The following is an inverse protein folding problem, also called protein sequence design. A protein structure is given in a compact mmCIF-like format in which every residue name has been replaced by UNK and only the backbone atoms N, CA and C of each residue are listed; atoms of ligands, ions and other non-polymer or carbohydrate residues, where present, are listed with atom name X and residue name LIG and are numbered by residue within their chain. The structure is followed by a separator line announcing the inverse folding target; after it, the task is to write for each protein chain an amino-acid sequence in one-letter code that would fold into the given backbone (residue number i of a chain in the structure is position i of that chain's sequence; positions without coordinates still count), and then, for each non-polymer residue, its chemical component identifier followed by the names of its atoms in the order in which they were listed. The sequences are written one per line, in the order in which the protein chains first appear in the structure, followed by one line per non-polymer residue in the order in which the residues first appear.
data_IF_564656787722
#
_entry.id   IF_564656787722
#
_cell.length_a   1.000
_cell.length_b   1.000
_cell.length_c   1.000
_cell.angle_alpha   90.00
_cell.angle_beta   90.00
_cell.angle_gamma   90.00
#
_symmetry.space_group_name_H-M   'P 1'
#
loop_
_entity.id
_entity.type
_entity.pdbx_description
1 polymer ?
#
# COMPACT_ATOMS: atom_id res chain seq x y z
N UNK A 1 -8.37 22.98 -36.27
CA UNK A 1 -7.85 21.09 -36.96
C UNK A 1 -6.53 20.76 -36.64
N UNK A 2 -6.69 19.98 -35.77
CA UNK A 2 -5.69 19.14 -35.17
C UNK A 2 -5.13 18.38 -35.74
N UNK A 3 -4.29 18.27 -36.54
CA UNK A 3 -4.05 17.01 -38.08
C UNK A 3 -3.27 15.81 -37.36
N UNK A 4 -4.16 14.54 -37.61
CA UNK A 4 -3.50 13.84 -36.81
C UNK A 4 -2.53 12.88 -37.88
N UNK A 5 -1.61 12.54 -37.52
CA UNK A 5 -0.52 11.66 -38.21
C UNK A 5 -1.09 10.46 -38.19
N UNK A 6 -1.23 9.28 -39.03
CA UNK A 6 -1.55 7.72 -38.85
C UNK A 6 -0.12 7.36 -39.48
N UNK A 7 0.51 6.87 -39.12
CA UNK A 7 1.14 5.64 -39.71
C UNK A 7 0.82 4.15 -39.21
N UNK A 8 0.37 3.60 -40.84
CA UNK A 8 -0.08 2.19 -40.64
C UNK A 8 1.56 1.40 -41.55
N UNK A 9 1.72 0.75 -40.66
CA UNK A 9 2.50 -0.67 -40.75
C UNK A 9 2.72 -2.17 -40.40
N UNK A 10 2.58 -3.57 -41.36
CA UNK A 10 2.13 -4.10 -41.55
C UNK A 10 3.17 -5.29 -41.14
N UNK A 11 2.84 -6.27 -41.02
CA UNK A 11 4.42 -7.04 -40.64
C UNK A 11 5.62 -6.94 -39.75
N UNK A 12 5.24 -6.19 -38.85
CA UNK A 12 6.30 -6.33 -37.96
C UNK A 12 6.09 -6.56 -36.89
N UNK A 13 7.26 -6.71 -35.54
CA UNK A 13 7.18 -7.50 -34.33
C UNK A 13 6.55 -6.16 -33.48
N UNK A 14 6.09 -6.72 -31.99
CA UNK A 14 5.63 -5.81 -30.96
C UNK A 14 6.80 -4.45 -30.37
N UNK A 15 7.88 -5.45 -30.30
CA UNK A 15 8.99 -4.37 -30.05
C UNK A 15 9.67 -3.69 -30.97
N UNK A 16 9.65 -3.96 -32.35
CA UNK A 16 9.84 -2.69 -33.82
C UNK A 16 8.43 -2.01 -33.94
N UNK A 17 7.37 -2.22 -33.33
CA UNK A 17 6.03 -0.95 -32.91
C UNK A 17 6.23 0.06 -31.84
N UNK A 18 7.33 -0.34 -30.63
CA UNK A 18 7.15 0.05 -30.13
C UNK A 18 8.68 0.85 -30.08
N UNK A 19 9.41 0.63 -30.51
CA UNK A 19 10.55 1.43 -31.12
C UNK A 19 9.94 2.56 -31.85
N UNK A 20 9.20 2.17 -33.08
CA UNK A 20 9.01 3.47 -33.88
C UNK A 20 7.97 3.90 -33.55
N UNK A 21 7.50 3.59 -32.32
CA UNK A 21 6.73 5.12 -31.55
C UNK A 21 7.62 5.57 -30.59
N UNK A 22 8.25 5.14 -29.96
CA UNK A 22 9.06 6.05 -29.15
C UNK A 22 10.40 6.81 -29.86
N UNK A 23 10.77 6.32 -31.15
CA UNK A 23 11.31 7.22 -32.13
C UNK A 23 10.20 8.97 -33.06
N UNK A 24 9.09 8.31 -33.30
CA UNK A 24 8.04 9.22 -33.91
C UNK A 24 7.22 10.25 -32.58
N UNK A 25 7.66 9.88 -31.15
CA UNK A 25 7.50 10.33 -29.79
C UNK A 25 8.79 11.64 -29.66
N UNK A 26 8.22 13.03 -30.32
CA UNK A 26 9.58 13.95 -29.75
C UNK A 26 9.68 14.57 -28.61
N UNK A 27 8.36 14.09 -27.43
CA UNK A 27 8.80 14.66 -26.17
C UNK A 27 9.56 12.98 -25.26
N UNK A 28 10.07 12.10 -25.67
CA UNK A 28 11.06 10.88 -25.47
C UNK A 28 9.62 10.28 -24.11
N UNK A 29 8.51 10.50 -24.97
CA UNK A 29 7.67 9.41 -23.52
C UNK A 29 7.89 8.45 -24.31
N UNK A 30 8.40 7.47 -23.36
CA UNK A 30 8.12 5.92 -23.58
C UNK A 30 7.04 5.52 -23.41
N UNK A 31 6.71 4.03 -24.30
CA UNK A 31 5.23 3.41 -24.30
C UNK A 31 5.37 2.13 -22.96
N UNK A 32 3.90 2.55 -22.55
CA UNK A 32 3.73 2.24 -21.14
C UNK A 32 3.29 0.56 -21.62
N UNK A 33 3.87 -0.26 -20.38
CA UNK A 33 3.47 -1.62 -20.98
C UNK A 33 1.98 -2.07 -20.93
N UNK A 34 1.23 -1.09 -20.08
CA UNK A 34 -0.24 -1.31 -19.99
C UNK A 34 -1.12 -0.76 -21.72
N UNK A 35 -0.34 0.33 -22.26
CA UNK A 35 -0.63 0.30 -23.98
C UNK A 35 -0.62 -0.67 -24.80
N UNK A 36 0.74 -1.03 -24.65
CA UNK A 36 0.69 -2.53 -25.34
C UNK A 36 -0.08 -3.63 -25.33
N UNK A 37 -0.69 -3.76 -23.79
CA UNK A 37 -1.40 -5.02 -23.63
C UNK A 37 -2.92 -3.93 -24.45
N UNK A 38 -3.28 -3.09 -24.19
CA UNK A 38 -4.63 -2.41 -24.73
C UNK A 38 -4.36 -2.40 -25.90
N UNK A 39 -3.79 -2.43 -26.70
CA UNK A 39 -3.76 -2.35 -27.90
C UNK A 39 -3.63 -3.61 -28.73
N UNK A 40 -3.04 -4.21 -28.20
CA UNK A 40 -3.25 -5.66 -28.75
C UNK A 40 -4.34 -6.94 -28.40
N UNK A 41 -5.06 -6.35 -27.13
CA UNK A 41 -6.17 -6.79 -26.92
C UNK A 41 -7.35 -6.18 -27.65
N UNK A 42 -7.36 -5.26 -28.40
CA UNK A 42 -8.41 -4.31 -28.79
C UNK A 42 -9.04 -5.24 -30.00
N UNK A 43 -10.84 -5.32 -30.16
CA UNK A 43 -11.16 -5.91 -31.26
C UNK A 43 -12.09 -5.17 -31.55
N UNK A 44 -12.11 -4.54 -32.44
CA UNK A 44 -13.55 -3.92 -33.68
C UNK A 44 -14.32 -4.50 -32.98
N UNK A 45 -15.91 -3.14 -32.99
CA UNK A 45 -17.16 -4.35 -32.91
C UNK A 45 -16.78 -4.45 -34.54
N UNK A 46 -18.15 -5.84 -34.62
CA UNK A 46 -18.41 -5.97 -35.96
C UNK A 46 -19.97 -7.03 -35.35
N UNK A 47 -20.90 -5.82 -36.22
CA UNK A 47 -22.08 -5.88 -36.03
C UNK A 47 -23.07 -6.94 -36.29
N UNK A 48 -22.17 -7.01 -37.91
CA UNK A 48 -23.16 -8.53 -38.56
C UNK A 48 -22.92 -10.17 -38.12
N UNK A 49 -22.12 -10.12 -36.87
CA UNK A 49 -21.90 -10.98 -35.55
C UNK A 49 -22.56 -10.81 -34.45
N UNK A 50 -22.64 -9.45 -34.58
CA UNK A 50 -23.50 -9.19 -32.94
C UNK A 50 -22.45 -8.74 -31.90
N UNK A 51 -21.50 -8.29 -32.18
CA UNK A 51 -20.16 -8.38 -31.12
C UNK A 51 -19.41 -6.99 -31.03
N UNK A 52 -19.81 -6.52 -29.95
CA UNK A 52 -19.98 -5.13 -29.54
C UNK A 52 -18.66 -4.63 -30.00
N UNK A 53 -17.59 -5.56 -29.60
CA UNK A 53 -15.92 -5.30 -29.96
C UNK A 53 -15.81 -5.67 -27.97
N UNK A 54 -14.37 -5.11 -27.94
CA UNK A 54 -13.43 -5.00 -26.62
C UNK A 54 -12.54 -4.23 -26.64
N UNK A 55 -12.50 -3.67 -25.71
CA UNK A 55 -11.59 -2.21 -25.52
C UNK A 55 -11.28 -1.90 -23.75
N UNK A 56 -10.09 -2.47 -23.31
CA UNK A 56 -9.65 -2.95 -22.67
C UNK A 56 -9.54 -1.82 -21.62
N UNK A 57 -9.22 -0.30 -21.82
CA UNK A 57 -9.44 0.85 -21.09
C UNK A 57 -10.71 1.04 -20.85
N UNK A 58 -11.51 0.86 -21.38
CA UNK A 58 -12.79 0.97 -20.89
C UNK A 58 -13.23 0.00 -19.33
N UNK A 59 -12.93 -1.35 -19.58
CA UNK A 59 -13.17 -2.18 -18.70
C UNK A 59 -12.13 -1.68 -17.30
N UNK A 60 -10.61 -1.30 -17.78
CA UNK A 60 -10.06 -0.74 -16.62
C UNK A 60 -10.99 0.67 -15.71
N UNK A 61 -11.49 1.97 -16.76
CA UNK A 61 -12.27 2.74 -15.86
C UNK A 61 -13.40 2.66 -15.17
N UNK A 62 -13.95 1.32 -15.81
CA UNK A 62 -15.64 1.18 -15.37
C UNK A 62 -14.93 0.23 -13.88
N UNK A 63 -13.97 -0.37 -13.83
CA UNK A 63 -13.20 -1.39 -12.37
C UNK A 63 -13.47 -0.12 -11.30
N UNK A 64 -13.03 0.97 -12.02
CA UNK A 64 -12.27 2.27 -11.03
C UNK A 64 -13.84 3.12 -10.74
N UNK A 65 -14.65 3.02 -11.50
CA UNK A 65 -15.84 3.56 -11.33
C UNK A 65 -16.44 3.87 -9.32
N UNK A 66 -17.00 2.41 -9.41
CA UNK A 66 -17.57 2.33 -8.11
C UNK A 66 -16.06 2.85 -6.97
N UNK A 67 -15.19 2.84 -7.11
CA UNK A 67 -14.14 3.53 -5.94
C UNK A 67 -14.20 5.10 -6.40
N UNK A 68 -14.28 5.87 -7.41
CA UNK A 68 -14.49 7.19 -7.74
C UNK A 68 -15.79 7.44 -6.61
N UNK A 69 -17.16 6.74 -6.79
CA UNK A 69 -18.65 7.29 -6.61
C UNK A 69 -18.28 7.06 -4.91
N UNK A 70 -17.58 6.41 -4.38
CA UNK A 70 -17.22 6.26 -3.13
C UNK A 70 -16.01 7.00 -2.42
N UNK A 71 -15.39 7.60 -3.26
CA UNK A 71 -14.17 8.63 -2.76
C UNK A 71 -13.44 7.87 -2.15
N UNK A 72 -13.02 6.47 -2.55
CA UNK A 72 -11.70 5.95 -2.16
C UNK A 72 -10.91 6.40 -2.90
N UNK A 73 -9.58 6.04 -2.19
CA UNK A 73 -8.24 6.53 -2.51
C UNK A 73 -7.44 5.28 -3.80
N UNK A 74 -8.00 4.07 -3.80
CA UNK A 74 -7.94 3.05 -4.51
C UNK A 74 -8.22 3.28 -5.87
N UNK A 75 -8.98 4.60 -6.13
CA UNK A 75 -9.43 4.86 -7.25
C UNK A 75 -8.38 4.98 -8.34
N UNK A 76 -7.00 5.43 -7.45
CA UNK A 76 -5.56 5.56 -8.29
C UNK A 76 -4.83 4.05 -8.36
N UNK A 77 -5.46 3.12 -8.01
CA UNK A 77 -4.74 2.18 -8.27
C UNK A 77 -3.80 2.22 -10.10
N UNK A 78 -2.82 1.54 -10.06
CA UNK A 78 -1.94 1.42 -11.38
C UNK A 78 -2.81 0.60 -12.56
N UNK A 79 -3.24 0.70 -13.30
CA UNK A 79 -3.84 -0.24 -14.49
C UNK A 79 -2.88 -1.24 -14.53
N UNK A 80 -1.13 -1.17 -14.56
CA UNK A 80 -0.60 -2.43 -14.64
C UNK A 80 -0.95 -3.26 -13.39
N UNK A 81 -1.15 -3.00 -12.36
CA UNK A 81 -1.37 -4.00 -11.01
C UNK A 81 -2.84 -4.30 -11.33
N UNK A 82 -3.50 -4.04 -12.11
CA UNK A 82 -4.83 -4.28 -12.23
C UNK A 82 -4.72 -5.41 -13.38
N UNK A 83 -3.85 -5.27 -14.40
CA UNK A 83 -3.91 -6.60 -14.87
C UNK A 83 -2.56 -7.31 -14.71
N UNK A 84 -1.98 -7.08 -13.31
CA UNK A 84 -0.86 -8.40 -12.74
C UNK A 84 -1.83 -8.90 -11.91
N UNK A 85 -2.79 -8.40 -11.37
CA UNK A 85 -4.26 -9.22 -10.76
C UNK A 85 -5.34 -10.18 -11.55
N UNK A 86 -5.88 -9.54 -12.84
CA UNK A 86 -6.30 -10.30 -13.72
C UNK A 86 -5.08 -11.57 -13.98
N UNK A 87 -4.00 -11.49 -14.06
CA UNK A 87 -3.07 -12.66 -14.56
C UNK A 87 -2.81 -13.40 -13.93
N UNK A 88 -2.53 -13.20 -12.36
CA UNK A 88 -2.67 -14.10 -11.20
C UNK A 88 -3.96 -14.74 -11.43
N UNK A 89 -4.98 -14.26 -11.68
CA UNK A 89 -6.36 -15.12 -11.42
C UNK A 89 -6.55 -16.04 -12.86
N UNK A 90 -5.68 -15.43 -13.96
CA UNK A 90 -5.81 -16.41 -14.88
C UNK A 90 -4.48 -17.84 -14.43
N UNK A 91 -3.67 -17.26 -13.69
CA UNK A 91 -2.86 -17.94 -14.00
C UNK A 91 -2.78 -19.41 -12.64
N UNK A 92 -3.98 -18.90 -11.67
CA UNK A 92 -4.32 -19.86 -10.75
C UNK A 92 -5.56 -20.61 -11.46
N UNK A 93 -6.05 -20.54 -12.69
CA UNK A 93 -7.03 -21.86 -12.90
C UNK A 93 -6.53 -22.46 -14.10
N UNK A 94 -4.74 -22.30 -14.79
CA UNK A 94 -3.85 -22.71 -15.30
C UNK A 94 -3.78 -23.96 -14.77
N UNK A 95 -3.98 -25.21 -15.07
CA UNK A 95 -3.82 -25.92 -14.70
C UNK A 95 -3.07 -27.17 -15.64
N UNK A 96 -3.06 -26.89 -17.16
CA UNK A 96 -2.46 -27.89 -18.14
C UNK A 96 -1.50 -27.33 -18.54
N UNK A 97 0.17 -28.22 -18.76
CA UNK A 97 1.41 -27.41 -18.71
C UNK A 97 1.94 -26.02 -18.33
N UNK A 98 3.04 -26.01 -19.09
CA UNK A 98 3.63 -24.80 -18.52
C UNK A 98 2.91 -23.30 -18.36
N UNK A 99 2.64 -22.74 -17.52
CA UNK A 99 1.72 -21.59 -17.48
C UNK A 99 2.19 -20.57 -17.74
N UNK A 100 1.28 -19.52 -19.04
CA UNK A 100 1.97 -18.83 -19.87
C UNK A 100 1.64 -17.39 -19.22
N UNK A 101 1.02 -17.42 -17.94
CA UNK A 101 0.29 -16.13 -17.26
C UNK A 101 1.36 -15.91 -15.74
N UNK A 102 1.85 -14.74 -16.07
CA UNK A 102 2.82 -13.60 -14.94
C UNK A 102 2.34 -12.32 -14.82
N UNK A 103 3.51 -12.18 -13.95
CA UNK A 103 2.91 -10.27 -13.77
C UNK A 103 4.38 -9.65 -14.33
N UNK A 104 5.11 -10.13 -15.22
CA UNK A 104 6.44 -9.16 -15.75
C UNK A 104 5.95 -9.01 -17.26
N UNK A 105 6.62 -7.99 -17.26
CA UNK A 105 6.24 -7.15 -18.97
C UNK A 105 6.39 -8.72 -20.25
N UNK A 106 7.32 -9.45 -20.20
CA UNK A 106 7.12 -10.46 -21.49
C UNK A 106 6.13 -11.61 -20.53
N UNK A 107 5.86 -11.54 -19.69
CA UNK A 107 4.72 -12.73 -19.00
C UNK A 107 3.31 -12.07 -19.77
N UNK A 108 3.12 -10.87 -19.10
CA UNK A 108 1.54 -9.96 -19.79
C UNK A 108 1.79 -9.92 -21.20
N UNK A 109 2.88 -10.07 -21.93
CA UNK A 109 2.70 -10.66 -23.29
C UNK A 109 1.86 -11.52 -23.91
N UNK A 110 1.91 -12.54 -23.13
CA UNK A 110 0.64 -13.33 -23.14
C UNK A 110 -0.68 -13.61 -22.82
N UNK A 111 -1.38 -12.46 -22.53
CA UNK A 111 -2.45 -11.68 -22.72
C UNK A 111 -2.98 -11.88 -23.86
N UNK A 112 -4.38 -12.08 -23.92
CA UNK A 112 -5.09 -12.05 -25.11
C UNK A 112 -6.74 -11.68 -24.57
N UNK A 113 -7.69 -11.35 -25.88
CA UNK A 113 -8.16 -10.72 -25.85
C UNK A 113 -10.06 -11.58 -25.16
N UNK A 114 -9.53 -12.93 -25.43
CA UNK A 114 -10.70 -13.90 -25.26
C UNK A 114 -10.41 -14.36 -23.86
N UNK A 115 -9.13 -14.25 -23.20
CA UNK A 115 -8.35 -14.06 -22.02
C UNK A 115 -9.83 -13.26 -21.35
N UNK A 116 -9.58 -12.32 -21.39
CA UNK A 116 -10.26 -10.82 -20.75
C UNK A 116 -11.74 -10.90 -20.64
N UNK A 117 -12.28 -11.53 -22.50
CA UNK A 117 -13.62 -11.28 -22.09
C UNK A 117 -14.44 -12.61 -21.02
N UNK A 118 -13.32 -13.89 -21.01
CA UNK A 118 -14.14 -15.09 -20.36
C UNK A 118 -13.58 -14.72 -18.92
N UNK A 119 -12.93 -13.96 -18.54
CA UNK A 119 -12.64 -13.80 -16.82
C UNK A 119 -12.87 -12.53 -16.53
N UNK A 120 -13.02 -11.28 -16.99
CA UNK A 120 -13.32 -10.13 -16.63
C UNK A 120 -14.16 -9.86 -15.33
N UNK A 121 -15.26 -10.52 -15.80
CA UNK A 121 -16.61 -9.73 -14.76
C UNK A 121 -15.96 -10.72 -13.50
N UNK A 122 -15.61 -11.86 -13.42
CA UNK A 122 -15.24 -12.21 -11.86
C UNK A 122 -13.50 -11.91 -11.44
N UNK A 123 -12.41 -11.95 -12.62
CA UNK A 123 -11.58 -10.74 -11.67
C UNK A 123 -11.92 -9.67 -10.76
N UNK A 124 -12.90 -8.91 -11.88
CA UNK A 124 -13.29 -7.35 -11.53
C UNK A 124 -13.86 -7.73 -10.21
N UNK A 125 -14.57 -8.93 -9.63
CA UNK A 125 -15.57 -8.90 -8.10
C UNK A 125 -14.04 -9.30 -7.39
N UNK A 126 -13.05 -9.71 -7.66
CA UNK A 126 -12.13 -10.45 -6.79
C UNK A 126 -10.94 -9.16 -6.66
N UNK A 127 -10.77 -8.23 -7.37
CA UNK A 127 -9.92 -7.19 -7.29
C UNK A 127 -10.64 -5.91 -6.35
N UNK A 128 -12.05 -6.07 -6.74
CA UNK A 128 -12.75 -5.29 -6.08
C UNK A 128 -12.46 -5.81 -4.49
N UNK A 129 -12.80 -6.79 -4.17
CA UNK A 129 -12.82 -7.61 -3.02
C UNK A 129 -11.33 -7.56 -1.94
N UNK A 130 -10.45 -7.76 -3.18
CA UNK A 130 -8.93 -7.42 -2.69
C UNK A 130 -8.93 -6.15 -2.39
N UNK A 131 -9.08 -4.96 -2.49
CA UNK A 131 -9.24 -3.50 -2.27
C UNK A 131 -9.94 -3.55 -0.96
N UNK A 132 -11.01 -3.99 -1.02
CA UNK A 132 -11.85 -3.79 0.22
C UNK A 132 -11.02 -4.69 1.58
N UNK A 133 -10.31 -5.74 1.13
CA UNK A 133 -9.54 -6.54 2.22
C UNK A 133 -8.11 -5.70 2.56
N UNK A 134 -7.77 -4.55 1.76
CA UNK A 134 -6.69 -4.21 2.01
C UNK A 134 -7.45 -2.62 2.83
N UNK A 135 -7.79 -2.26 2.56
CA UNK A 135 -9.42 -1.04 3.15
C UNK A 135 -9.83 -1.53 4.76
N UNK A 136 -9.82 -2.84 4.77
CA UNK A 136 -10.30 -3.18 6.09
C UNK A 136 -9.36 -3.02 6.89
N UNK A 137 -8.10 -3.37 6.64
CA UNK A 137 -6.71 -3.16 7.40
C UNK A 137 -6.19 -1.63 7.40
N UNK A 138 -7.19 -0.44 7.10
CA UNK A 138 -7.06 1.08 6.71
C UNK A 138 -5.34 1.63 5.67
N UNK A 139 -5.62 -0.11 4.95
CA UNK A 139 -4.52 0.73 3.79
C UNK A 139 -5.34 1.03 2.60
N UNK A 140 -5.40 2.64 3.35
CA UNK A 140 -6.66 3.62 2.44
C UNK A 140 -6.31 3.84 1.03
N UNK A 141 -5.20 3.82 0.34
CA UNK A 141 -4.62 3.68 -1.00
C UNK A 141 -3.44 3.07 -1.30
N UNK A 142 -2.96 2.63 -2.71
CA UNK A 142 -2.07 2.56 -3.49
C UNK A 142 -0.86 2.90 -2.89
N UNK A 143 -0.67 4.34 -2.25
CA UNK A 143 0.19 4.48 -2.07
C UNK A 143 0.51 4.85 -0.71
N UNK A 144 -0.42 3.74 -0.16
CA UNK A 144 -0.49 3.33 1.55
C UNK A 144 -0.01 1.90 1.30
N UNK A 145 0.00 1.29 0.31
CA UNK A 145 0.58 -0.52 0.14
C UNK A 145 2.22 -0.38 0.50
N UNK A 146 2.73 -0.92 1.10
CA UNK A 146 4.10 -1.38 1.62
C UNK A 146 5.19 -1.73 0.38
N UNK A 147 4.42 -2.58 -0.49
CA UNK A 147 4.79 -2.86 -1.28
C UNK A 147 3.51 -3.85 -2.27
N UNK A 148 3.57 -3.24 -3.51
CA UNK A 148 2.93 -3.82 -4.39
C UNK A 148 2.49 -4.92 -4.82
N UNK A 149 3.22 -5.92 -4.55
CA UNK A 149 3.62 -7.37 -4.96
C UNK A 149 2.61 -8.07 -3.72
N UNK A 150 2.01 -7.44 -2.74
CA UNK A 150 1.55 -8.10 -1.54
C UNK A 150 0.00 -8.06 -1.75
N UNK A 151 -0.57 -7.30 -3.00
CA UNK A 151 -1.65 -7.49 -3.02
C UNK A 151 -2.15 -8.87 -4.12
N UNK A 152 -1.34 -9.07 -4.70
CA UNK A 152 -1.14 -10.17 -6.59
C UNK A 152 -1.33 -11.74 -5.87
N UNK A 153 -0.79 -11.96 -4.22
CA UNK A 153 -0.87 -12.95 -3.88
C UNK A 153 -2.47 -13.39 -2.91
N UNK A 154 -2.76 -12.22 -2.66
CA UNK A 154 -4.14 -12.05 -2.01
C UNK A 154 -5.27 -11.66 -2.81
N UNK A 155 -4.75 -11.21 -4.28
CA UNK A 155 -5.85 -10.76 -5.29
C UNK A 155 -6.25 -12.85 -5.98
N UNK A 156 -5.09 -13.40 -5.99
CA UNK A 156 -5.06 -14.67 -6.50
C UNK A 156 -5.71 -15.75 -5.46
N UNK A 157 -5.45 -15.54 -4.00
CA UNK A 157 -5.95 -16.30 -2.96
C UNK A 157 -7.68 -16.05 -2.63
N UNK A 158 -8.27 -14.98 -3.11
CA UNK A 158 -9.13 -14.66 -2.78
C UNK A 158 -10.16 -15.04 -4.32
N UNK A 159 -9.44 -15.40 -5.72
CA UNK A 159 -10.35 -15.57 -6.35
C UNK A 159 -10.53 -16.93 -6.67
N UNK A 160 -12.18 -17.02 -6.78
CA UNK A 160 -12.84 -18.15 -6.53
C UNK A 160 -12.92 -18.74 -5.49
N UNK A 161 -12.44 -18.34 -4.32
CA UNK A 161 -12.25 -18.69 -2.96
C UNK A 161 -13.16 -18.45 -2.28
N UNK A 162 -14.46 -19.12 -1.56
CA UNK A 162 -15.76 -19.12 -1.02
C UNK A 162 -15.75 -19.16 0.24
N UNK A 163 -14.73 -19.36 0.52
CA UNK A 163 -14.58 -19.37 2.08
C UNK A 163 -12.98 -19.17 2.52
N UNK A 164 -12.66 -18.10 2.57
CA UNK A 164 -10.81 -17.27 2.34
C UNK A 164 -10.93 -17.50 3.99
N UNK A 165 -10.08 -18.07 4.80
CA UNK A 165 -9.62 -17.49 5.75
C UNK A 165 -8.54 -15.80 5.74
N UNK A 166 -9.82 -15.26 6.40
CA UNK A 166 -9.31 -13.78 6.07
C UNK A 166 -8.14 -13.80 7.27
N UNK A 167 -8.29 -14.13 8.31
CA UNK A 167 -7.32 -14.39 9.43
C UNK A 167 -6.03 -14.32 9.17
N UNK A 168 -5.82 -15.70 8.87
CA UNK A 168 -4.06 -15.94 8.30
C UNK A 168 -3.47 -15.22 7.36
N UNK A 169 -4.46 -14.66 6.47
CA UNK A 169 -4.32 -13.92 5.40
C UNK A 169 -4.03 -12.44 5.95
N UNK A 170 -4.28 -11.56 6.43
CA UNK A 170 -3.91 -10.67 7.42
C UNK A 170 -2.65 -11.08 8.07
N UNK A 171 -2.09 -11.99 9.08
CA UNK A 171 -1.46 -12.40 9.48
C UNK A 171 -0.13 -12.25 8.78
N UNK A 172 -0.62 -13.10 7.25
CA UNK A 172 0.62 -13.41 6.14
C UNK A 172 0.92 -11.96 5.81
N UNK A 173 -0.16 -11.26 5.52
CA UNK A 173 0.33 -9.93 4.75
C UNK A 173 0.92 -8.98 6.29
N UNK A 174 0.55 -8.78 7.02
CA UNK A 174 1.53 -8.13 8.01
C UNK A 174 2.77 -8.73 8.46
N UNK A 175 3.22 -9.61 8.32
CA UNK A 175 4.34 -10.04 8.15
C UNK A 175 5.14 -9.83 7.49
N UNK A 176 5.04 -9.85 6.27
CA UNK A 176 5.27 -10.06 4.91
C UNK A 176 5.17 -8.49 4.67
N UNK A 177 4.58 -7.49 4.98
CA UNK A 177 4.95 -6.34 4.76
C UNK A 177 6.29 -5.85 5.80
N UNK A 178 6.91 -5.93 6.91
CA UNK A 178 7.50 -5.93 7.58
C UNK A 178 8.75 -6.74 7.41
N UNK A 179 8.78 -7.82 6.88
CA UNK A 179 9.52 -9.05 6.21
C UNK A 179 10.12 -8.70 4.97
N UNK A 180 10.64 -6.92 4.37
CA UNK A 180 11.50 -7.21 3.62
C UNK A 180 12.11 -7.91 2.18
N UNK A 181 12.57 -8.83 3.19
CA UNK A 181 13.08 -10.13 2.39
C UNK A 181 12.17 -10.86 1.29
N UNK A 182 10.86 -10.52 1.70
CA UNK A 182 10.10 -11.65 1.38
C UNK A 182 9.70 -11.61 -0.35
N UNK A 183 10.20 -10.18 -0.79
CA UNK A 183 9.30 -10.05 -2.26
C UNK A 183 10.41 -9.15 -3.30
N UNK A 184 11.74 -10.35 -3.48
CA UNK A 184 12.94 -9.83 -4.28
C UNK A 184 12.39 -10.30 -5.84
N UNK A 185 11.98 -11.16 -6.24
CA UNK A 185 10.88 -11.26 -7.65
C UNK A 185 9.99 -12.04 -7.74
N UNK A 186 9.52 -11.77 -9.49
CA UNK A 186 8.27 -12.50 -8.85
C UNK A 186 7.97 -13.81 -8.88
N UNK A 187 8.72 -14.63 -8.73
CA UNK A 187 8.83 -15.99 -8.26
C UNK A 187 8.45 -16.39 -6.95
N UNK A 188 8.53 -15.33 -5.91
CA UNK A 188 7.96 -15.17 -5.08
C UNK A 188 7.03 -14.83 -4.59
N UNK A 189 5.73 -14.18 -5.38
CA UNK A 189 5.11 -13.78 -6.07
C UNK A 189 4.05 -15.25 -5.91
N UNK A 190 4.63 -16.19 -6.73
CA UNK A 190 4.04 -17.09 -7.39
C UNK A 190 4.23 -18.14 -6.51
N UNK A 191 4.99 -18.26 -5.61
CA UNK A 191 5.04 -19.49 -5.07
C UNK A 191 4.66 -18.87 -3.09
N UNK A 192 4.25 -17.56 -2.64
CA UNK A 192 3.04 -17.19 -2.01
C UNK A 192 1.64 -17.40 -2.41
N UNK A 193 1.37 -17.08 -3.76
CA UNK A 193 0.29 -17.78 -4.14
C UNK A 193 -0.06 -19.08 -4.63
N UNK A 194 0.90 -20.04 -4.48
CA UNK A 194 0.58 -21.29 -4.97
C UNK A 194 0.91 -22.29 -3.92
N UNK A 195 2.06 -21.85 -2.68
CA UNK A 195 2.47 -23.01 -2.05
C UNK A 195 1.48 -22.49 -0.67
N UNK A 196 2.13 -21.26 -0.50
CA UNK A 196 1.02 -20.79 0.88
C UNK A 196 -0.42 -20.91 1.01
N UNK A 197 -1.16 -19.90 -0.25
CA UNK A 197 -2.14 -19.78 -0.24
C UNK A 197 -2.74 -21.10 -0.89
N UNK A 198 -2.39 -21.74 -1.33
CA UNK A 198 -3.24 -22.99 -2.20
C UNK A 198 -2.80 -23.91 -0.88
N UNK A 199 -1.92 -24.18 0.10
CA UNK A 199 -1.90 -25.20 1.34
C UNK A 199 -3.37 -24.63 1.93
N UNK A 200 -3.56 -22.79 1.86
CA UNK A 200 -4.44 -22.05 2.88
C UNK A 200 -6.00 -23.14 2.24
N UNK A 201 -5.55 -22.84 0.90
CA UNK A 201 -7.19 -23.20 -0.14
C UNK A 201 -7.70 -24.84 0.14
N UNK A 202 -6.72 -25.04 0.51
CA UNK A 202 -7.03 -27.21 0.77
C UNK A 202 -7.54 -26.86 2.11
N UNK A 203 -7.63 -26.43 3.24
CA UNK A 203 -7.79 -26.65 4.38
C UNK A 203 -6.48 -26.79 5.13
N UNK A 204 -5.53 -27.07 4.48
CA UNK A 204 -3.91 -26.45 5.76
C UNK A 204 -3.73 -25.54 6.10
N UNK A 205 -2.93 -25.73 7.32
CA UNK A 205 -2.35 -24.21 7.90
C UNK A 205 -1.00 -23.97 7.28
N UNK A 206 -0.72 -23.10 6.86
CA UNK A 206 0.93 -23.04 6.28
C UNK A 206 1.42 -22.15 7.63
N UNK A 207 2.58 -22.74 7.79
CA UNK A 207 3.67 -21.91 8.15
C UNK A 207 4.04 -20.59 7.87
N UNK A 208 3.46 -19.41 8.65
CA UNK A 208 3.98 -18.41 8.53
C UNK A 208 5.47 -17.98 8.96
N UNK A 209 6.52 -17.60 8.17
CA UNK A 209 7.74 -17.57 8.76
C UNK A 209 7.70 -16.29 10.04
N UNK A 210 8.90 -17.34 10.74
CA UNK A 210 9.48 -15.69 11.56
C UNK A 210 9.87 -14.29 11.37
N UNK A 211 8.93 -13.23 12.21
CA UNK A 211 9.44 -12.17 11.80
C UNK A 211 10.49 -11.63 13.25
N UNK A 212 11.38 -10.88 12.63
CA UNK A 212 12.25 -9.79 13.59
C UNK A 212 11.83 -8.97 13.06
N UNK A 213 11.66 -7.58 14.64
CA UNK A 213 11.42 -6.64 14.57
C UNK A 213 12.53 -6.01 15.75
N UNK A 214 13.72 -4.94 14.93
CA UNK A 214 14.57 -4.27 15.82
C UNK A 214 13.56 -2.99 15.99
N UNK A 215 13.86 -2.25 17.23
CA UNK A 215 13.69 -1.30 17.67
C UNK A 215 14.38 0.10 17.00
N UNK A 216 15.79 -0.03 17.23
CA UNK A 216 17.12 0.97 16.61
C UNK A 216 16.97 0.47 15.09
N UNK A 217 16.45 -0.52 14.08
CA UNK A 217 15.96 -0.02 12.65
C UNK A 217 14.14 1.44 12.64
N UNK A 218 13.61 0.58 13.52
CA UNK A 218 12.46 2.22 13.49
C UNK A 218 13.04 3.46 13.90
N UNK A 219 13.83 2.88 14.79
CA UNK A 219 14.24 4.63 15.35
C UNK A 219 15.32 5.29 14.23
N UNK A 220 16.22 4.57 13.60
CA UNK A 220 16.90 4.99 12.35
C UNK A 220 16.40 4.76 11.34
N UNK A 221 15.65 4.94 10.76
CA UNK A 221 15.06 4.79 9.57
C UNK A 221 14.60 6.14 9.68
N UNK A 222 14.88 7.06 8.70
CA UNK A 222 14.07 8.25 8.18
C UNK A 222 12.88 7.70 7.46
N UNK A 223 11.90 8.80 7.18
CA UNK A 223 10.56 8.63 6.58
C UNK A 223 11.14 9.37 5.47
N UNK A 224 10.60 8.32 4.57
CA UNK A 224 10.57 7.92 3.03
C UNK A 224 9.35 7.57 2.23
N UNK A 225 8.55 8.34 1.62
CA UNK A 225 7.68 7.96 0.74
C UNK A 225 7.82 7.14 0.24
N UNK A 226 8.50 6.49 -0.43
CA UNK A 226 8.82 5.49 -1.54
C UNK A 226 10.03 4.17 -0.64
N UNK A 227 10.62 4.34 0.55
CA UNK A 227 10.73 3.17 1.10
C UNK A 227 9.49 2.52 1.51
N UNK A 228 9.72 1.29 1.57
CA UNK A 228 8.86 0.08 1.77
C UNK A 228 8.65 0.10 3.83
N UNK A 229 9.90 -0.04 4.02
CA UNK A 229 9.87 0.21 5.59
C UNK A 229 9.08 1.45 5.93
N UNK A 230 9.20 2.22 5.56
CA UNK A 230 8.43 3.71 6.20
C UNK A 230 6.92 3.14 5.54
N UNK A 231 6.42 2.91 4.24
CA UNK A 231 5.00 2.67 4.01
C UNK A 231 4.31 1.71 4.96
N UNK A 232 5.14 0.60 5.20
CA UNK A 232 4.99 -0.70 6.31
C UNK A 232 4.39 -0.02 7.59
N UNK A 233 5.20 1.25 8.01
CA UNK A 233 5.33 2.11 9.55
C UNK A 233 4.14 2.57 9.18
N UNK A 234 3.63 3.54 8.26
CA UNK A 234 2.61 4.72 8.03
C UNK A 234 1.31 3.50 8.18
N UNK A 235 1.33 2.59 6.93
CA UNK A 235 0.16 1.84 7.35
C UNK A 235 -0.15 0.89 8.27
N UNK A 236 0.71 0.75 9.19
CA UNK A 236 0.98 0.09 10.34
C UNK A 236 0.31 1.44 11.59
N UNK A 237 0.68 2.01 11.22
CA UNK A 237 0.22 3.76 12.40
C UNK A 237 -1.35 4.01 12.12
N UNK A 238 -1.46 3.70 10.29
CA UNK A 238 -3.21 4.71 9.74
C UNK A 238 -4.03 2.92 11.29
N UNK A 239 -3.75 1.70 10.47
CA UNK A 239 -4.19 0.56 11.17
C UNK A 239 -4.47 0.83 12.36
N UNK A 240 -3.59 1.72 13.13
CA UNK A 240 -4.38 1.89 14.28
C UNK A 240 -5.01 2.97 15.11
N UNK A 241 -5.86 3.05 13.95
CA UNK A 241 -7.15 4.35 13.46
C UNK A 241 -6.80 5.49 14.66
N UNK A 242 -5.99 6.21 14.39
CA UNK A 242 -5.55 7.08 15.32
C UNK A 242 -6.67 8.63 15.78
N UNK A 243 -6.87 8.54 16.27
CA UNK A 243 -7.33 9.91 16.81
C UNK A 243 -6.59 11.65 17.12
N UNK A 244 -7.63 12.39 16.43
CA UNK A 244 -6.93 13.64 16.57
C UNK A 244 -6.28 14.47 18.20
N UNK A 245 -5.68 15.15 18.36
CA UNK A 245 -5.48 15.45 19.57
C UNK A 245 -6.52 16.86 20.31
N UNK A 246 -7.24 16.92 18.85
CA UNK A 246 -8.15 17.82 19.70
C UNK A 246 -9.32 18.01 19.69
N UNK A 247 -10.22 16.65 19.23
CA UNK A 247 -11.49 15.81 19.39
C UNK A 247 -11.31 14.64 19.50
N UNK A 248 -11.83 14.01 20.75
CA UNK A 248 -11.48 12.34 21.10
C UNK A 248 -12.59 11.44 19.91
N UNK A 249 -13.49 12.08 19.41
CA UNK A 249 -14.10 11.35 18.28
C UNK A 249 -13.81 11.67 17.55
N UNK A 250 -12.46 12.15 16.69
CA UNK A 250 -12.53 12.25 15.39
C UNK A 250 -11.27 11.43 15.30
N UNK A 251 -11.33 10.28 14.23
CA UNK A 251 -10.07 9.76 13.68
C UNK A 251 -9.31 10.52 12.72
N UNK A 252 -8.32 10.62 12.50
CA UNK A 252 -7.19 11.33 11.49
C UNK A 252 -8.01 10.86 10.46
N UNK A 253 -8.04 9.03 9.84
CA UNK A 253 -8.07 9.12 8.71
C UNK A 253 -9.74 8.65 7.96
N UNK A 254 -10.01 9.43 8.30
CA UNK A 254 -11.77 9.06 7.98
C UNK A 254 -12.08 9.23 6.41
N UNK A 255 -12.78 8.92 5.99
CA UNK A 255 -13.15 9.27 4.55
C UNK A 255 -13.58 10.12 4.16
N UNK A 256 -14.13 11.22 4.79
CA UNK A 256 -14.52 12.57 4.27
C UNK A 256 -13.16 13.50 4.07
N UNK A 257 -12.29 13.31 5.12
CA UNK A 257 -10.75 13.63 5.29
C UNK A 257 -9.96 13.44 4.30
N UNK A 258 -9.72 11.73 3.97
CA UNK A 258 -9.10 11.37 2.82
C UNK A 258 -9.44 12.02 1.60
N UNK A 259 -11.04 12.20 1.56
CA UNK A 259 -11.42 12.73 -0.09
C UNK A 259 -10.62 14.44 -0.20
N UNK A 260 -11.37 15.24 0.84
CA UNK A 260 -11.12 16.77 1.12
C UNK A 260 -8.92 16.97 0.71
N UNK A 261 -8.57 16.07 1.63
CA UNK A 261 -6.88 15.99 1.29
C UNK A 261 -6.22 15.37 -0.06
N UNK A 262 -5.06 15.58 -0.58
CA UNK A 262 -4.15 15.43 -1.21
C UNK A 262 -3.47 14.49 -0.75
N UNK A 263 -3.28 14.56 0.92
CA UNK A 263 -2.62 13.46 1.66
C UNK A 263 -2.86 13.34 2.75
N UNK A 264 -2.34 12.39 3.35
CA UNK A 264 -2.73 12.72 5.44
C UNK A 264 -1.34 13.52 6.01
N UNK A 265 -2.16 14.41 6.50
CA UNK A 265 -1.22 15.38 7.27
C UNK A 265 -0.18 14.70 8.20
N UNK A 266 1.04 14.01 7.75
CA UNK A 266 2.29 13.58 8.95
C UNK A 266 2.99 14.86 9.44
N UNK A 267 2.74 14.70 10.92
CA UNK A 267 3.34 15.76 11.56
C UNK A 267 4.55 15.13 12.24
N UNK A 268 5.29 15.60 12.63
CA UNK A 268 6.48 15.33 13.50
C UNK A 268 6.41 15.41 14.90
N UNK A 269 5.94 14.49 15.74
CA UNK A 269 5.70 14.69 17.15
C UNK A 269 7.19 15.42 17.87
N UNK A 270 7.82 15.41 17.87
CA UNK A 270 8.92 16.89 18.05
C UNK A 270 9.39 17.39 16.84
N UNK A 271 8.67 18.66 16.54
CA UNK A 271 8.97 19.24 14.87
C UNK A 271 10.27 19.49 14.86
N UNK A 272 10.74 19.43 13.52
CA UNK A 272 12.07 19.44 13.34
C UNK A 272 12.75 20.88 13.10
N UNK A 273 11.59 21.74 13.21
CA UNK A 273 12.41 23.35 13.69
C UNK A 273 12.71 23.26 15.09
N UNK A 274 11.97 23.02 15.79
CA UNK A 274 12.33 22.99 17.25
C UNK A 274 13.48 21.76 18.08
N UNK A 275 13.39 20.39 17.23
CA UNK A 275 14.74 19.70 17.13
C UNK A 275 16.11 20.07 16.57
N UNK A 276 16.21 21.28 15.41
CA UNK A 276 16.90 21.84 14.95
C UNK A 276 18.13 22.75 15.94
N UNK A 277 17.07 23.64 17.13
CA UNK A 277 17.67 24.49 17.76
C UNK A 277 17.83 24.09 18.92
N UNK A 278 18.13 22.71 18.80
CA UNK A 278 18.65 21.93 20.41
C UNK A 278 20.23 21.55 20.13
N UNK A 279 21.02 22.21 20.66
CA UNK A 279 22.49 21.62 21.01
C UNK A 279 22.43 20.06 21.67
N UNK A 280 23.16 19.14 20.80
CA UNK A 280 23.77 18.47 21.67
C UNK A 280 22.25 16.71 21.17
N UNK A 281 22.01 16.84 20.05
CA UNK A 281 21.20 15.93 19.98
C UNK A 281 21.98 14.50 20.08
N UNK A 282 21.59 13.44 20.38
CA UNK A 282 21.85 12.21 20.08
C UNK A 282 22.00 11.75 18.69
N UNK A 283 22.93 11.24 18.25
CA UNK A 283 23.35 11.41 17.01
C UNK A 283 22.55 10.17 16.39
N UNK A 284 22.37 9.08 17.12
CA UNK A 284 21.33 8.30 15.86
C UNK A 284 19.60 8.61 16.26
N UNK A 285 19.07 9.57 16.49
CA UNK A 285 17.85 10.31 16.93
C UNK A 285 17.91 11.14 15.73
N UNK A 286 17.53 10.79 14.66
CA UNK A 286 17.25 11.77 13.38
C UNK A 286 16.06 12.56 13.91
N UNK A 287 15.69 13.53 13.21
CA UNK A 287 14.48 14.59 13.51
C UNK A 287 13.13 14.04 12.99
N UNK A 288 14.00 13.35 11.40
CA UNK A 288 12.53 12.38 10.72
C UNK A 288 12.88 11.02 10.91
N UNK A 289 12.91 10.47 12.25
CA UNK A 289 12.82 9.23 12.59
C UNK A 289 11.69 8.86 12.05
N UNK A 290 10.82 7.43 11.57
CA UNK A 290 9.72 6.75 11.55
C UNK A 290 9.06 6.96 13.15
N UNK A 291 9.83 6.82 14.27
CA UNK A 291 9.11 7.08 15.47
C UNK A 291 8.98 8.39 15.85
N UNK A 292 8.88 9.34 14.93
CA UNK A 292 8.74 10.75 15.36
C UNK A 292 7.55 11.57 14.52
N UNK A 293 7.16 10.43 13.69
CA UNK A 293 5.46 10.53 12.90
C UNK A 293 4.27 10.48 13.68
N UNK A 294 3.73 10.68 13.48
CA UNK A 294 2.48 10.54 13.91
C UNK A 294 1.53 11.39 12.20
N UNK A 295 0.06 11.00 12.55
CA UNK A 295 -1.14 11.71 11.57
C UNK A 295 -1.60 12.43 12.54
N UNK A 296 -2.25 13.56 11.89
CA UNK A 296 -3.38 14.47 12.58
C UNK A 296 -4.16 15.28 11.11
N UNK A 297 -4.82 15.81 12.07
CA UNK A 297 -5.95 16.79 10.82
C UNK A 297 -5.52 17.47 10.78
N UNK A 298 -5.54 18.58 9.32
CA UNK A 298 -4.97 19.89 9.03
C UNK A 298 -5.09 20.71 9.76
N UNK A 299 -6.50 20.90 10.93
CA UNK A 299 -6.31 22.23 11.28
C UNK A 299 -5.47 22.28 12.70
N UNK A 300 -5.31 20.67 13.27
CA UNK A 300 -4.74 20.20 14.65
C UNK A 300 -3.10 20.69 14.23
N UNK A 301 -2.55 19.84 12.84
CA UNK A 301 -1.10 20.25 12.39
C UNK A 301 -0.89 22.09 12.34
N UNK A 302 -1.85 22.64 11.88
CA UNK A 302 -1.53 24.10 11.86
C UNK A 302 -1.39 24.40 13.40
N UNK A 303 -2.27 23.95 13.87
CA UNK A 303 -2.44 24.72 15.65
C UNK A 303 -1.11 24.26 16.38
N UNK A 304 -0.44 22.94 16.27
CA UNK A 304 0.52 22.76 16.32
C UNK A 304 2.18 23.50 16.23
N UNK A 305 2.25 23.77 14.54
CA UNK A 305 3.16 23.77 13.86
C UNK A 305 4.20 23.53 14.22
N UNK A 306 5.35 24.56 14.28
CA UNK A 306 6.73 24.26 15.43
C UNK A 306 7.01 23.80 16.52
N UNK A 307 6.01 24.29 17.64
CA UNK A 307 6.01 24.36 18.61
C UNK A 307 6.31 23.45 19.64
N UNK A 308 7.44 23.76 20.37
CA UNK A 308 7.86 22.75 21.65
C UNK A 308 6.52 21.77 21.92
N UNK A 309 6.90 20.22 22.30
CA UNK A 309 5.88 18.98 22.34
C UNK A 309 5.65 19.56 24.18
N UNK A 310 6.16 19.72 25.06
CA UNK A 310 5.88 19.61 25.80
C UNK A 310 4.74 20.70 26.28
N UNK A 311 5.14 22.11 25.43
CA UNK A 311 3.99 23.06 25.38
C UNK A 311 2.39 22.73 25.02
N UNK A 312 2.72 21.90 23.45
CA UNK A 312 1.02 21.50 23.06
C UNK A 312 1.04 20.50 23.78
N UNK A 313 1.15 19.65 23.84
CA UNK A 313 0.50 18.57 24.71
C UNK A 313 -0.13 18.52 26.02
N UNK A 314 0.44 19.64 26.91
CA UNK A 314 -0.20 20.32 28.13
C UNK A 314 -1.13 21.00 27.04
N UNK A 315 -1.64 21.69 26.24
CA UNK A 315 -2.68 22.19 25.73
C UNK A 315 -3.48 20.92 25.65
N UNK A 316 -3.69 20.28 24.98
CA UNK A 316 -4.15 19.13 24.97
C UNK A 316 -4.42 18.10 26.25
N UNK A 317 -4.09 18.30 27.03
CA UNK A 317 -4.05 16.99 28.33
C UNK A 317 -5.52 16.96 28.68
N UNK A 318 -6.62 17.99 28.83
CA UNK A 318 -7.45 18.22 29.45
C UNK A 318 -9.01 17.85 28.39
N UNK A 319 -8.38 17.57 26.95
CA UNK A 319 -9.41 16.85 26.33
C UNK A 319 -9.49 15.15 26.69
N UNK A 320 -10.94 15.45 26.91
CA UNK A 320 -11.13 14.22 27.16
C UNK A 320 -10.56 13.05 26.72
N UNK A 321 -10.37 11.57 27.18
CA UNK A 321 -9.54 10.64 26.74
C UNK A 321 -7.92 10.83 26.55
N UNK A 322 -7.75 12.18 26.96
CA UNK A 322 -6.07 12.62 26.33
C UNK A 322 -5.35 11.27 26.32
N UNK A 323 -5.59 10.40 26.92
CA UNK A 323 -4.64 8.90 27.43
C UNK A 323 -5.14 7.96 26.54
N UNK A 324 -6.32 7.97 25.83
CA UNK A 324 -6.76 7.21 24.90
C UNK A 324 -6.50 7.43 23.51
N UNK A 325 -6.15 8.88 23.34
CA UNK A 325 -5.68 9.61 21.98
C UNK A 325 -4.35 9.72 21.85
N UNK A 326 -3.44 9.39 22.74
CA UNK A 326 -1.67 9.21 22.69
C UNK A 326 -1.86 7.21 22.53
N UNK A 327 -2.65 6.76 23.03
CA UNK A 327 -2.26 5.26 22.77
C UNK A 327 -2.51 4.73 21.35
N UNK A 328 -3.76 5.70 20.74
CA UNK A 328 -4.28 5.25 19.39
C UNK A 328 -2.91 5.52 18.30
N UNK A 329 -1.77 6.85 18.87
CA UNK A 329 -0.47 6.97 18.27
C UNK A 329 0.35 6.20 18.46
N UNK A 330 0.48 5.33 19.83
CA UNK A 330 1.61 4.82 20.48
C UNK A 330 2.29 5.82 20.95
N UNK A 331 2.20 6.77 21.34
CA UNK A 331 2.95 7.71 22.15
C UNK A 331 3.09 7.43 23.40
N UNK A 332 4.39 7.41 24.11
CA UNK A 332 4.70 6.76 25.35
C UNK A 332 3.93 8.42 26.45
N UNK A 333 3.63 8.14 27.64
CA UNK A 333 2.51 9.04 27.87
C UNK A 333 3.71 10.08 29.22
N UNK A 334 4.32 9.03 29.80
CA UNK A 334 5.77 9.74 30.29
C UNK A 334 6.44 10.88 29.46
N UNK A 335 6.70 10.91 28.33
CA UNK A 335 6.97 12.22 27.48
C UNK A 335 6.38 13.25 27.20
N UNK A 336 5.15 12.79 27.72
CA UNK A 336 3.97 14.11 27.41
C UNK A 336 4.15 14.60 28.61
N UNK A 337 4.04 14.53 29.78
CA UNK A 337 3.60 15.10 31.62
C UNK A 337 4.93 15.68 31.78
N UNK A 338 6.23 15.65 31.18
CA UNK A 338 7.51 16.27 31.22
C UNK A 338 7.44 18.04 31.34
N UNK A 339 8.01 18.35 33.14
CA UNK A 339 8.32 19.66 33.38
C UNK A 339 9.21 20.70 31.95
N UNK A 340 10.80 19.71 31.66
CA UNK A 340 11.31 20.25 30.35
C UNK A 340 11.92 19.40 29.95
N UNK A 341 12.39 19.89 28.57
CA UNK A 341 12.71 18.63 27.78
C UNK A 341 14.66 18.39 27.88
N UNK A 342 14.78 17.34 27.96
CA UNK A 342 16.23 17.46 27.45
C UNK A 342 16.91 16.54 26.48
N UNK A 343 17.58 16.60 25.96
CA UNK A 343 18.43 16.18 24.57
C UNK A 343 18.50 14.84 24.16
N UNK A 344 18.75 14.17 25.29
CA UNK A 344 18.62 12.47 25.69
C UNK A 344 17.00 12.22 26.14
N UNK A 345 16.13 12.98 25.95
CA UNK A 345 14.57 12.67 25.99
C UNK A 345 13.92 12.15 24.72
N UNK A 346 14.94 13.14 23.76
CA UNK A 346 13.90 12.68 22.56
C UNK A 346 14.45 11.02 21.70
N UNK A 347 15.86 11.03 21.99
CA UNK A 347 15.74 9.63 21.32
C UNK A 347 15.53 8.76 22.53
N UNK A 348 15.15 8.58 23.79
CA UNK A 348 14.55 7.95 24.99
C UNK A 348 12.98 7.73 24.66
N UNK A 349 12.08 9.10 23.92
CA UNK A 349 10.87 8.69 23.37
C UNK A 349 11.07 7.96 22.04
N UNK A 350 11.69 8.18 21.42
CA UNK A 350 11.92 7.62 19.97
C UNK A 350 12.17 5.90 20.26
N UNK A 351 12.72 5.30 21.22
CA UNK A 351 12.68 3.95 21.44
C UNK A 351 11.82 3.50 22.43
N UNK A 352 11.34 4.55 23.62
CA UNK A 352 10.00 3.96 24.28
C UNK A 352 8.20 3.59 23.50
N UNK A 353 8.61 4.54 21.95
CA UNK A 353 7.28 4.45 20.46
C UNK A 353 7.63 3.23 20.45
N UNK A 354 8.71 3.12 19.57
CA UNK A 354 9.02 1.82 19.20
C UNK A 354 9.07 0.45 19.64
N UNK A 355 9.16 0.58 21.35
CA UNK A 355 9.01 -0.49 22.00
C UNK A 355 7.50 -0.74 21.93
N UNK A 356 6.49 0.17 22.72
CA UNK A 356 5.31 0.33 21.81
C UNK A 356 4.78 -0.50 20.80
N UNK A 357 5.53 0.29 19.86
CA UNK A 357 5.00 -0.21 18.15
C UNK A 357 5.22 -1.63 18.13
N UNK A 358 6.24 -2.09 18.13
CA UNK A 358 6.71 -3.70 18.11
C UNK A 358 5.80 -4.48 18.76
N UNK A 359 5.75 -4.19 20.46
CA UNK A 359 4.48 -4.90 21.25
C UNK A 359 3.05 -4.74 20.47
N UNK A 360 2.72 -3.70 19.75
CA UNK A 360 0.97 -3.93 19.89
C UNK A 360 1.15 -4.82 18.18
N UNK A 361 2.32 -4.65 17.55
CA UNK A 361 2.32 -5.26 16.01
C UNK A 361 2.69 -7.08 16.55
N UNK A 362 3.47 -7.28 17.68
CA UNK A 362 3.74 -9.00 18.17
C UNK A 362 2.01 -9.18 18.44
N UNK A 363 1.04 -8.40 19.24
CA UNK A 363 -0.27 -8.93 19.86
C UNK A 363 -0.89 -8.91 18.60
N UNK A 364 -1.06 -8.19 17.48
CA UNK A 364 -1.94 -8.01 16.19
C UNK A 364 -1.73 -9.78 15.10
N UNK A 365 -0.56 -10.23 15.51
CA UNK A 365 0.34 -11.06 14.80
C UNK A 365 0.57 -12.50 15.42
N UNK A 366 -0.63 -13.03 16.46
CA UNK A 366 -0.48 -14.02 17.30
C UNK A 366 0.17 -15.53 16.22
N UNK A 367 -0.12 -15.54 14.89
CA UNK A 367 0.15 -16.60 13.89
C UNK A 367 1.63 -16.41 13.43
N UNK A 368 2.35 -15.62 14.02
CA UNK A 368 3.56 -15.28 13.83
C UNK A 368 4.31 -15.56 14.93
N UNK A 369 6.07 -16.01 14.68
CA UNK A 369 6.18 -15.98 16.09
C UNK A 369 7.18 -14.48 15.94
N UNK A 370 7.32 -13.67 16.68
CA UNK A 370 7.46 -12.23 16.35
C UNK A 370 9.06 -12.41 17.44
N UNK A 371 9.58 -11.77 17.01
CA UNK A 371 10.96 -12.07 18.04
C UNK A 371 11.60 -10.59 17.81
N UNK A 372 11.46 -9.64 19.05
CA UNK A 372 11.75 -8.22 19.38
C UNK A 372 13.18 -8.23 19.45
N UNK A 373 13.67 -7.48 19.12
CA UNK A 373 15.55 -6.92 19.11
C UNK A 373 15.80 -5.57 19.47
N UNK A 374 16.59 -5.13 19.78
CA UNK A 374 17.32 -4.36 20.37
C UNK A 374 16.01 -2.66 20.16
#
# INVERSE_FOLDING_TARGET
DYRLSVIRIRGVETNEVCEIFERINQEGKRLHPVDIIVARTYRNPNEDKGYPGFYLRDNLRDLKTPLVDSGSRWQDIDDLLVIQMVAMCLRKKHTTGRNPFGITPAALDNLMTEHFEQTWSACRKTILDTIKFLSDMHIAGPGMLPFVYLALPLCSYLHDNKTPNRHIARQWFWRNAFGLESFNNSTDVYNFASAFFGKLEKGGLPSIQPLTLSRSQFVRASYNYRNALSLAVLAWLANQQPIDFSDPDAEVLDNVYLQLSHAPNLHHIYPQKFLRDIDELPPDASPDSLMNICFLRAQTNIRISDRNPLDYFNDFRNVQDFQGILESHLIPKEFTERDTFRPSDYRQFLFARADLFCQRLEQALPDVDVQIVD
#
